data_IF_036004572919
#
_entry.id   IF_036004572919
#
_cell.length_a   1.000
_cell.length_b   1.000
_cell.length_c   1.000
_cell.angle_alpha   90.00
_cell.angle_beta   90.00
_cell.angle_gamma   90.00
#
_symmetry.space_group_name_H-M   'P 1'
#
loop_
_entity.id
_entity.type
_entity.pdbx_description
1 polymer ?
#
# COMPACT_ATOMS: atom_id res chain seq x y z
N UNK A 1 4.59 -6.37 7.32
CA UNK A 1 2.77 -6.49 7.27
C UNK A 1 2.76 -8.23 6.63
N UNK A 2 1.31 -8.47 7.64
CA UNK A 2 0.82 -9.10 6.96
C UNK A 2 -0.64 -9.52 6.91
N UNK A 3 -1.28 -10.14 5.56
CA UNK A 3 -2.46 -10.03 4.89
C UNK A 3 -2.93 -10.77 4.40
N UNK A 4 -3.95 -11.60 4.01
CA UNK A 4 -4.63 -12.14 3.52
C UNK A 4 -5.21 -11.17 2.03
N UNK A 5 -5.08 -10.05 2.05
CA UNK A 5 -5.75 -9.39 0.88
C UNK A 5 -4.31 -8.58 0.33
N UNK A 6 -3.57 -9.30 -0.72
CA UNK A 6 -2.19 -9.15 -1.25
C UNK A 6 -2.89 -7.51 -1.52
N UNK A 7 -3.18 -6.91 -2.57
CA UNK A 7 -3.28 -5.58 -2.98
C UNK A 7 -3.18 -4.67 -1.45
N UNK A 8 -4.14 -4.99 -0.58
CA UNK A 8 -3.85 -4.08 0.68
C UNK A 8 -2.43 -4.45 1.49
N UNK A 9 -1.52 -5.20 1.04
CA UNK A 9 -0.28 -5.04 2.06
C UNK A 9 0.61 -4.16 0.71
N UNK A 10 0.41 -4.38 -0.65
CA UNK A 10 1.03 -3.77 -1.77
C UNK A 10 0.50 -1.63 -1.50
N UNK A 11 -0.42 -1.59 -1.16
CA UNK A 11 -1.15 -0.15 -0.78
C UNK A 11 -0.04 -0.33 0.57
N UNK A 12 -0.14 -0.78 1.55
CA UNK A 12 0.95 -0.40 2.85
C UNK A 12 2.10 -0.35 2.64
N UNK A 13 2.39 -1.29 1.48
CA UNK A 13 3.69 -1.30 1.27
C UNK A 13 4.31 0.10 0.62
N UNK A 14 3.68 0.69 -0.26
CA UNK A 14 4.03 1.31 -1.37
C UNK A 14 3.69 2.74 -0.04
N UNK A 15 2.75 3.13 0.07
CA UNK A 15 2.02 4.29 1.66
C UNK A 15 3.68 4.59 2.09
N UNK A 16 3.99 3.45 2.57
CA UNK A 16 5.63 3.27 3.74
C UNK A 16 6.55 3.95 3.17
N UNK A 17 6.83 3.02 1.63
CA UNK A 17 7.65 3.60 1.24
C UNK A 17 7.70 4.76 0.72
N UNK A 18 6.73 5.69 0.25
CA UNK A 18 6.56 6.92 -0.52
C UNK A 18 6.79 7.52 1.09
N UNK A 19 6.45 7.76 2.20
CA UNK A 19 6.77 8.87 3.50
C UNK A 19 8.21 8.56 3.30
N UNK A 20 9.05 7.09 3.25
CA UNK A 20 10.54 6.95 3.26
C UNK A 20 11.32 8.02 2.24
N UNK A 21 11.04 7.69 1.20
CA UNK A 21 11.11 8.47 -0.09
C UNK A 21 11.26 9.91 -0.02
N UNK A 22 9.74 10.28 0.52
CA UNK A 22 9.66 11.57 1.10
C UNK A 22 10.76 11.93 1.63
N UNK A 23 10.55 11.43 3.19
CA UNK A 23 12.01 11.98 4.11
C UNK A 23 13.34 12.02 3.20
N UNK A 24 13.35 11.03 2.00
CA UNK A 24 15.07 10.87 1.28
C UNK A 24 14.38 12.25 0.52
N UNK A 25 13.98 13.54 0.15
CA UNK A 25 13.85 13.76 -1.08
C UNK A 25 14.25 13.08 -2.02
N UNK A 26 13.19 11.83 -2.48
CA UNK A 26 13.75 11.09 -3.51
C UNK A 26 12.40 11.25 -4.12
N UNK A 27 12.06 11.42 -5.66
CA UNK A 27 10.85 11.03 -6.37
C UNK A 27 9.99 10.09 -5.84
N UNK A 28 8.48 10.39 -5.85
CA UNK A 28 7.44 9.33 -5.98
C UNK A 28 7.47 8.65 -6.82
N UNK A 29 7.48 7.06 -6.41
CA UNK A 29 7.10 6.01 -6.83
C UNK A 29 5.86 5.15 -7.80
N UNK A 30 4.31 5.86 -6.95
CA UNK A 30 3.19 5.82 -7.01
C UNK A 30 2.77 5.68 -8.61
N UNK A 31 3.50 6.51 -9.78
CA UNK A 31 3.26 5.97 -10.42
C UNK A 31 3.57 4.91 -11.44
N UNK A 32 4.31 4.35 -11.06
CA UNK A 32 4.53 2.59 -11.09
C UNK A 32 4.47 1.77 -10.53
N UNK A 33 3.44 2.53 -9.95
CA UNK A 33 2.69 1.20 -8.88
C UNK A 33 1.01 1.73 -9.21
N UNK A 34 0.78 1.89 -10.52
CA UNK A 34 -0.32 2.07 -10.81
C UNK A 34 -1.45 0.17 -11.00
N UNK A 35 -0.34 -0.32 -10.57
CA UNK A 35 -0.99 -2.07 -10.72
C UNK A 35 -2.44 -2.28 -9.32
N UNK A 36 -1.28 -1.55 -8.83
CA UNK A 36 -2.47 -1.99 -7.09
C UNK A 36 -3.99 -0.90 -7.34
N UNK A 37 -4.26 0.14 -7.95
CA UNK A 37 -5.39 0.74 -7.89
C UNK A 37 -6.36 0.09 -9.09
N UNK A 38 -5.34 -0.44 -10.20
CA UNK A 38 -6.11 -1.56 -11.33
C UNK A 38 -6.39 -2.83 -10.87
N UNK A 39 -5.55 -3.27 -9.82
CA UNK A 39 -6.17 -4.63 -9.29
C UNK A 39 -6.97 -4.16 -7.99
N UNK A 40 -7.18 -3.20 -7.80
CA UNK A 40 -8.56 -3.02 -6.67
C UNK A 40 -10.07 -2.89 -7.23
N UNK A 41 -9.71 -2.29 -8.58
CA UNK A 41 -10.88 -1.76 -9.32
C UNK A 41 -11.08 -3.47 -9.65
N UNK A 42 -10.74 -4.31 -10.25
CA UNK A 42 -10.67 -5.62 -10.58
C UNK A 42 -11.46 -6.50 -9.63
N UNK A 43 -11.64 -6.09 -8.01
CA UNK A 43 -12.13 -6.85 -7.06
C UNK A 43 -10.96 -7.76 -6.68
N UNK A 44 -9.63 -7.60 -6.65
CA UNK A 44 -8.63 -8.65 -6.10
C UNK A 44 -8.31 -8.41 -4.92
N UNK A 45 -8.41 -7.15 -4.25
CA UNK A 45 -8.60 -6.92 -3.13
C UNK A 45 -8.78 -5.39 -2.62
N UNK A 46 -8.14 -4.69 -1.76
CA UNK A 46 -8.69 -3.24 -1.29
C UNK A 46 -7.36 -2.51 -1.40
N UNK A 47 -6.81 -1.02 -2.27
CA UNK A 47 -6.15 -0.50 -1.95
C UNK A 47 -6.60 0.75 -1.57
N UNK A 48 -8.15 0.99 -0.95
CA UNK A 48 -8.52 2.29 -0.69
C UNK A 48 -8.06 2.34 1.26
N UNK A 49 -6.49 3.05 1.60
CA UNK A 49 -5.77 2.58 2.38
C UNK A 49 -7.32 3.18 3.65
N UNK A 50 -7.80 4.03 4.00
CA UNK A 50 -8.61 4.89 4.57
C UNK A 50 -10.06 2.82 5.71
N UNK A 51 -9.54 2.37 4.22
CA UNK A 51 -10.61 1.06 4.85
C UNK A 51 -9.52 -0.14 5.20
N UNK A 52 -8.04 0.03 5.00
CA UNK A 52 -7.18 -0.74 5.62
C UNK A 52 -7.14 -0.81 6.76
N UNK A 53 -7.54 -1.69 7.91
CA UNK A 53 -7.12 -1.59 9.16
C UNK A 53 -5.31 -2.19 9.30
N UNK A 54 -4.60 -1.49 9.77
CA UNK A 54 -3.70 -1.99 10.68
C UNK A 54 -3.32 -3.00 12.34
N UNK A 55 -2.96 -3.75 12.43
CA UNK A 55 -3.14 -3.96 13.50
C UNK A 55 -1.25 -4.07 14.09
N UNK A 56 -1.17 -4.16 15.55
CA UNK A 56 0.55 -4.51 15.81
C UNK A 56 -0.33 -5.76 16.44
N UNK A 57 0.53 -6.82 16.06
CA UNK A 57 0.28 -8.04 16.61
C UNK A 57 1.52 -8.61 17.48
N UNK A 58 2.19 -7.71 18.00
CA UNK A 58 3.37 -7.50 18.89
C UNK A 58 3.07 -6.72 20.18
N UNK A 59 1.89 -6.84 21.31
CA UNK A 59 2.25 -6.14 22.57
C UNK A 59 1.85 -7.25 23.61
#
# INVERSE_FOLDING_TARGET
>A
YASKDPVALDAIALKRLEEWRKRGSLRPVGPVAAYIDVASQLGLGNSATNRIEIRNIGR
#
